data_IF_731258165646
#
_entry.id   IF_731258165646
#
_cell.length_a   1.000
_cell.length_b   1.000
_cell.length_c   1.000
_cell.angle_alpha   90.00
_cell.angle_beta   90.00
_cell.angle_gamma   90.00
#
_symmetry.space_group_name_H-M   'P 1'
#
loop_
_entity.id
_entity.type
_entity.pdbx_description
1 polymer ?
#
# COMPACT_ATOMS: atom_id res chain seq x y z
N UNK A 1 12.66 19.86 -16.61
CA UNK A 1 12.15 18.55 -16.27
C UNK A 1 10.78 19.04 -16.01
N UNK A 2 9.81 17.99 -16.14
CA UNK A 2 8.84 18.25 -15.64
C UNK A 2 8.13 18.27 -14.11
N UNK A 3 7.84 18.86 -13.35
CA UNK A 3 7.36 18.83 -12.04
C UNK A 3 7.27 17.42 -11.62
N UNK A 4 6.40 16.89 -12.27
CA UNK A 4 6.55 15.44 -12.05
C UNK A 4 7.83 14.54 -11.51
N UNK A 5 8.44 14.50 -12.83
CA UNK A 5 9.80 13.98 -13.17
C UNK A 5 10.82 14.50 -12.06
N UNK A 6 11.16 15.34 -11.58
CA UNK A 6 11.26 16.16 -10.21
C UNK A 6 11.05 15.23 -9.24
N UNK A 7 9.57 15.97 -9.01
CA UNK A 7 8.66 14.90 -7.59
C UNK A 7 9.39 13.57 -7.59
N UNK A 8 9.40 13.15 -8.07
CA UNK A 8 9.54 11.52 -7.99
C UNK A 8 10.89 10.94 -8.16
N UNK A 9 11.81 12.11 -8.83
CA UNK A 9 12.91 11.79 -8.41
C UNK A 9 13.57 12.41 -7.05
N UNK A 10 12.69 13.37 -6.29
CA UNK A 10 13.34 13.37 -5.21
C UNK A 10 12.98 12.82 -3.98
N UNK A 11 11.56 12.63 -3.77
CA UNK A 11 10.74 11.33 -3.34
C UNK A 11 11.46 9.77 -3.32
N UNK A 12 11.58 10.17 -4.53
CA UNK A 12 12.54 8.60 -4.62
C UNK A 12 13.73 7.82 -4.21
N UNK A 13 14.36 9.21 -4.50
CA UNK A 13 15.85 9.43 -3.56
C UNK A 13 15.43 9.59 -1.96
N UNK A 14 14.77 9.96 -1.69
CA UNK A 14 14.14 9.96 -0.28
C UNK A 14 14.19 8.53 0.43
N UNK A 15 13.16 7.74 -0.19
CA UNK A 15 12.79 6.47 -0.15
C UNK A 15 13.56 5.47 -0.27
N UNK A 16 14.76 5.92 -1.07
CA UNK A 16 15.81 4.95 -0.99
C UNK A 16 17.28 4.81 0.12
N UNK A 17 16.89 6.50 0.40
CA UNK A 17 17.59 6.72 1.63
C UNK A 17 17.00 6.22 2.98
N UNK A 18 16.13 6.25 3.36
CA UNK A 18 15.34 5.66 4.27
C UNK A 18 15.66 3.88 4.08
N UNK A 19 15.14 3.41 3.07
CA UNK A 19 15.59 1.91 3.25
C UNK A 19 16.60 1.63 3.48
N UNK A 20 17.61 1.98 2.81
CA UNK A 20 19.03 1.98 3.47
C UNK A 20 19.81 1.73 4.28
N UNK A 21 19.42 3.04 5.30
CA UNK A 21 19.51 3.48 6.72
C UNK A 21 18.79 2.64 7.34
N UNK A 22 17.87 2.07 6.91
CA UNK A 22 16.83 0.89 7.82
C UNK A 22 17.23 -0.82 8.02
N UNK A 23 18.02 -0.85 6.73
CA UNK A 23 18.53 -2.03 6.41
C UNK A 23 20.33 -1.82 7.33
N UNK A 24 20.43 -0.82 7.51
CA UNK A 24 22.00 -1.10 7.67
C UNK A 24 21.76 -0.79 9.51
N UNK A 25 20.66 -0.09 9.78
CA UNK A 25 20.28 -0.16 11.28
C UNK A 25 20.36 -1.74 11.30
N UNK A 26 19.17 -2.33 10.67
CA UNK A 26 19.35 -3.95 10.53
C UNK A 26 20.20 -4.90 11.29
N UNK A 27 21.49 -4.45 10.45
CA UNK A 27 22.93 -5.21 10.25
C UNK A 27 23.48 -4.65 11.59
N UNK A 28 23.58 -3.36 11.75
CA UNK A 28 24.01 -2.71 12.85
C UNK A 28 23.60 -3.01 14.17
N UNK A 29 22.62 -4.21 14.27
CA UNK A 29 21.82 -4.93 15.35
C UNK A 29 21.40 -3.67 16.39
N UNK A 30 20.55 -2.70 15.29
CA UNK A 30 19.74 -1.62 15.89
C UNK A 30 18.50 -1.82 16.16
N UNK A 31 17.63 -1.39 16.85
CA UNK A 31 16.54 -1.42 16.83
C UNK A 31 15.78 -0.72 15.76
N UNK A 32 14.43 -1.56 14.98
CA UNK A 32 13.84 -1.00 13.54
C UNK A 32 12.72 -1.26 14.51
N UNK A 33 11.48 -0.05 14.47
CA UNK A 33 10.63 -0.25 15.13
C UNK A 33 9.35 0.38 14.10
N UNK A 34 8.22 1.06 15.04
CA UNK A 34 7.07 1.32 14.16
C UNK A 34 7.65 2.92 13.51
N UNK A 35 8.09 3.63 13.64
CA UNK A 35 8.72 4.61 13.33
C UNK A 35 9.38 4.77 11.48
N UNK A 36 10.46 3.44 11.90
CA UNK A 36 10.95 3.60 10.77
C UNK A 36 9.86 2.77 9.77
N UNK A 37 9.52 1.81 9.82
CA UNK A 37 8.29 1.42 9.04
C UNK A 37 7.64 2.38 8.57
N UNK A 38 6.85 2.82 9.28
CA UNK A 38 5.66 3.88 8.90
C UNK A 38 6.32 5.34 7.85
N UNK A 39 7.94 5.52 7.80
CA UNK A 39 8.03 6.71 7.07
C UNK A 39 8.49 5.61 5.68
N UNK A 40 8.90 4.70 5.73
CA UNK A 40 9.00 3.64 4.49
C UNK A 40 7.54 3.82 4.36
N UNK A 41 6.31 3.04 4.67
CA UNK A 41 5.09 3.39 4.48
C UNK A 41 4.34 4.18 3.61
N UNK A 42 4.66 5.68 4.17
CA UNK A 42 4.32 6.86 3.31
C UNK A 42 4.95 7.29 2.47
N UNK A 43 6.30 7.24 2.54
CA UNK A 43 7.61 7.76 1.01
C UNK A 43 6.89 6.97 0.35
N UNK A 44 6.83 5.06 0.08
CA UNK A 44 6.47 4.63 -1.00
C UNK A 44 4.90 5.31 -1.60
N UNK A 45 4.27 5.68 -0.50
CA UNK A 45 2.92 5.74 -0.96
C UNK A 45 2.98 7.25 -1.84
N UNK A 46 3.52 8.12 -1.56
CA UNK A 46 3.95 9.53 -2.16
C UNK A 46 5.00 8.89 -3.30
N UNK A 47 5.69 8.01 -3.64
CA UNK A 47 6.47 7.99 -4.60
C UNK A 47 5.71 7.23 -5.42
N UNK A 48 4.45 6.10 -5.59
CA UNK A 48 3.84 5.61 -6.58
C UNK A 48 3.04 6.61 -6.82
N UNK A 49 2.30 7.34 -5.96
CA UNK A 49 1.63 8.13 -6.26
C UNK A 49 1.83 9.22 -7.39
N UNK A 50 3.33 10.21 -6.52
CA UNK A 50 3.50 11.06 -7.64
C UNK A 50 4.32 10.70 -9.38
N UNK A 51 4.86 8.87 -8.77
CA UNK A 51 5.26 8.52 -10.78
C UNK A 51 3.89 8.30 -11.02
N UNK A 52 2.71 7.88 -10.63
CA UNK A 52 1.68 7.71 -11.44
C UNK A 52 0.75 7.66 -12.00
N UNK A 53 0.42 9.48 -10.87
CA UNK A 53 -0.53 10.21 -11.56
C UNK A 53 -0.15 11.58 -12.43
N UNK A 54 -1.01 12.05 -13.10
CA UNK A 54 -0.88 13.29 -13.73
C UNK A 54 -1.47 14.63 -12.60
N UNK A 55 -0.98 15.60 -13.63
CA UNK A 55 -1.74 17.11 -12.86
C UNK A 55 -2.16 17.87 -13.88
N UNK A 56 -3.45 18.10 -13.32
CA UNK A 56 -4.41 19.05 -14.12
C UNK A 56 -3.41 20.62 -14.53
N UNK A 57 -2.55 21.05 -13.72
CA UNK A 57 -1.39 22.40 -13.93
C UNK A 57 -0.63 21.60 -15.07
N UNK A 58 0.13 20.78 -14.76
CA UNK A 58 1.45 20.61 -15.69
C UNK A 58 0.60 19.70 -16.66
N UNK A 59 -0.32 19.28 -17.02
CA UNK A 59 -1.29 18.51 -18.52
C UNK A 59 -0.42 17.18 -18.44
N UNK A 60 0.38 16.38 -17.23
CA UNK A 60 1.26 15.73 -17.86
C UNK A 60 0.98 13.92 -17.26
N UNK A 61 0.48 13.39 -18.51
CA UNK A 61 0.10 12.27 -18.17
C UNK A 61 -1.54 11.42 -17.82
N UNK A 62 -1.66 10.40 -17.47
CA UNK A 62 -2.81 10.05 -16.79
C UNK A 62 -3.47 10.84 -15.40
N UNK A 63 -4.87 11.68 -15.59
CA UNK A 63 -5.57 12.05 -14.94
C UNK A 63 -6.30 11.10 -13.71
N UNK A 64 -6.30 10.99 -12.40
CA UNK A 64 -7.14 9.65 -11.69
C UNK A 64 -8.82 9.92 -12.34
N UNK A 65 -9.50 11.34 -12.84
CA UNK A 65 -11.18 11.58 -12.66
C UNK A 65 -11.34 11.41 -14.59
N UNK A 66 -10.21 11.14 -15.55
CA UNK A 66 -10.29 10.79 -16.44
C UNK A 66 -11.13 9.36 -16.32
N UNK A 67 -11.62 8.85 -17.85
CA UNK A 67 -12.49 7.38 -18.04
C UNK A 67 -11.50 6.52 -17.59
N UNK A 68 -9.82 6.56 -18.25
CA UNK A 68 -8.65 5.62 -17.90
C UNK A 68 -8.29 6.10 -16.47
N UNK A 69 -8.48 6.97 -15.64
CA UNK A 69 -7.76 6.88 -14.54
C UNK A 69 -8.48 6.30 -13.78
N UNK A 70 -9.87 6.35 -14.13
CA UNK A 70 -10.90 5.84 -13.10
C UNK A 70 -11.09 3.83 -13.28
N UNK A 71 -10.99 3.52 -14.10
CA UNK A 71 -10.71 2.64 -14.61
C UNK A 71 -9.69 1.89 -14.37
N UNK A 72 -8.42 2.43 -14.13
CA UNK A 72 -7.26 1.80 -13.46
C UNK A 72 -7.12 1.77 -12.04
N UNK A 73 -8.04 3.02 -11.11
CA UNK A 73 -8.21 3.09 -9.94
C UNK A 73 -9.47 2.01 -9.42
N UNK A 74 -10.49 1.74 -10.10
CA UNK A 74 -11.31 0.30 -9.88
C UNK A 74 -10.60 -0.61 -10.00
N UNK A 75 -9.67 -0.75 -11.03
CA UNK A 75 -9.00 -2.67 -11.22
C UNK A 75 -7.83 -2.56 -10.43
N UNK A 76 -7.14 -1.62 -9.89
CA UNK A 76 -6.42 -1.84 -9.08
C UNK A 76 -6.40 -1.60 -7.82
N UNK A 77 -7.93 -0.98 -7.19
CA UNK A 77 -8.67 -1.39 -6.17
C UNK A 77 -8.91 -3.03 -5.73
N UNK A 78 -9.67 -3.88 -6.70
CA UNK A 78 -9.76 -5.02 -6.34
C UNK A 78 -8.32 -5.73 -6.38
N UNK A 79 -7.50 -5.27 -7.04
CA UNK A 79 -6.26 -6.45 -7.45
C UNK A 79 -5.65 -6.34 -5.82
N UNK A 80 -5.55 -4.77 -5.28
CA UNK A 80 -4.86 -4.19 -4.34
C UNK A 80 -5.17 -5.23 -2.70
N UNK A 81 -6.69 -5.17 -2.74
CA UNK A 81 -7.52 -6.31 -2.08
C UNK A 81 -6.99 -7.55 -1.97
N UNK A 82 -7.14 -8.31 -3.31
CA UNK A 82 -6.82 -9.93 -3.08
C UNK A 82 -5.22 -9.73 -2.47
N UNK A 83 -4.38 -9.14 -2.87
CA UNK A 83 -2.79 -8.85 -2.31
C UNK A 83 -2.58 -8.44 -1.20
N UNK A 84 -3.50 -7.72 -0.57
CA UNK A 84 -3.44 -7.31 1.03
C UNK A 84 -3.99 -8.38 1.72
N UNK A 85 -4.67 -9.10 1.01
CA UNK A 85 -5.78 -10.31 1.66
C UNK A 85 -4.48 -11.73 1.64
N UNK A 86 -3.65 -11.78 0.70
CA UNK A 86 -2.60 -12.58 0.61
C UNK A 86 -1.73 -12.25 1.83
N UNK A 87 -1.08 -11.39 1.54
CA UNK A 87 0.35 -10.75 2.61
C UNK A 87 -0.51 -11.12 4.25
N UNK A 88 -2.07 -10.28 4.52
CA UNK A 88 -2.81 -11.15 6.50
C UNK A 88 -2.14 -12.26 6.09
N UNK A 89 -2.77 -12.87 5.24
CA UNK A 89 -3.08 -14.94 5.28
C UNK A 89 -1.18 -15.49 6.01
N UNK A 90 -0.26 -14.72 4.74
CA UNK A 90 1.25 -15.15 4.72
C UNK A 90 1.87 -14.45 6.83
N UNK A 91 1.09 -13.56 6.70
CA UNK A 91 1.35 -13.01 8.39
C UNK A 91 0.83 -13.52 9.46
N UNK A 92 -0.57 -14.39 9.28
CA UNK A 92 -0.97 -15.35 10.25
C UNK A 92 -0.36 -16.55 9.84
N UNK A 93 -0.20 -17.20 9.22
CA UNK A 93 1.03 -17.84 8.96
C UNK A 93 2.12 -18.26 9.34
N UNK A 94 2.90 -17.22 9.67
CA UNK A 94 4.50 -16.92 9.74
C UNK A 94 4.46 -17.22 11.33
N UNK A 95 3.21 -15.78 11.72
CA UNK A 95 3.10 -15.48 13.44
C UNK A 95 2.88 -17.11 13.87
N UNK A 96 1.90 -17.62 13.48
CA UNK A 96 1.67 -19.13 14.15
C UNK A 96 2.73 -20.37 14.14
N UNK A 97 3.86 -20.30 13.03
CA UNK A 97 4.43 -21.13 12.99
C UNK A 97 6.01 -20.50 13.84
N UNK A 98 6.43 -19.65 14.02
CA UNK A 98 6.96 -18.83 14.48
C UNK A 98 6.94 -18.96 16.67
N UNK A 99 5.57 -18.62 16.70
CA UNK A 99 5.57 -18.20 17.94
C UNK A 99 4.19 -19.86 18.74
N UNK A 100 4.06 -20.62 17.51
CA UNK A 100 3.55 -21.74 18.06
C UNK A 100 1.76 -21.93 18.33
N UNK A 101 1.67 -20.67 18.25
CA UNK A 101 0.09 -19.87 17.92
C UNK A 101 -0.14 -18.61 17.76
N UNK A 102 -1.39 -18.53 17.16
CA UNK A 102 -1.82 -17.32 16.31
C UNK A 102 -1.84 -16.13 16.80
N UNK A 103 -1.74 -15.01 16.90
CA UNK A 103 -1.79 -13.65 17.63
C UNK A 103 -3.58 -13.52 16.97
N UNK A 104 -4.21 -13.58 18.12
CA UNK A 104 -6.09 -12.50 17.95
C UNK A 104 -6.28 -11.73 17.20
N UNK A 105 -5.11 -10.47 16.92
CA UNK A 105 -5.73 -9.46 16.43
C UNK A 105 -5.10 -9.30 15.18
N UNK A 106 -4.32 -10.86 14.23
CA UNK A 106 -3.92 -10.62 13.19
C UNK A 106 -5.43 -11.94 12.72
N UNK A 107 -5.64 -12.33 13.31
CA UNK A 107 -6.52 -13.26 12.93
C UNK A 107 -8.38 -12.69 13.35
N UNK A 108 -8.50 -11.51 13.63
CA UNK A 108 -9.13 -10.70 13.79
C UNK A 108 -9.00 -9.71 12.18
N UNK A 109 -7.81 -9.60 11.90
CA UNK A 109 -7.89 -8.78 10.75
C UNK A 109 -7.54 -9.44 9.45
N UNK A 110 -7.15 -11.03 9.86
CA UNK A 110 -8.04 -11.76 8.50
C UNK A 110 -9.23 -12.15 8.38
N UNK A 111 -10.33 -12.01 9.45
CA UNK A 111 -11.45 -12.43 9.49
C UNK A 111 -12.23 -10.57 8.76
N UNK A 112 -11.87 -9.67 9.08
CA UNK A 112 -12.36 -8.67 8.69
C UNK A 112 -12.12 -8.36 7.13
N UNK A 113 -10.67 -8.87 6.53
CA UNK A 113 -10.32 -8.71 5.28
C UNK A 113 -11.11 -9.61 4.60
N UNK A 114 -11.35 -10.79 4.78
CA UNK A 114 -12.32 -11.75 4.06
C UNK A 114 -13.46 -11.57 3.61
N UNK A 115 -14.43 -10.85 5.23
CA UNK A 115 -15.76 -10.49 5.13
C UNK A 115 -15.75 -8.99 4.59
N UNK A 116 -14.89 -7.99 4.00
CA UNK A 116 -15.04 -7.00 3.63
C UNK A 116 -15.35 -6.72 2.28
N UNK A 117 -15.19 -7.68 1.30
CA UNK A 117 -15.30 -7.32 -0.03
C UNK A 117 -16.95 -7.76 -0.18
N UNK A 118 -16.77 -9.05 0.23
CA UNK A 118 -18.75 -9.72 0.21
C UNK A 118 -19.63 -8.53 0.80
N UNK A 119 -18.93 -8.36 1.71
CA UNK A 119 -19.97 -6.78 2.53
C UNK A 119 -20.07 -5.44 1.70
N UNK A 120 -19.21 -5.19 1.29
CA UNK A 120 -19.02 -3.72 -0.04
C UNK A 120 -19.97 -4.66 -1.27
N UNK A 121 -19.65 -5.25 -1.59
CA UNK A 121 -20.79 -5.75 -2.47
C UNK A 121 -21.64 -6.08 -2.06
N UNK A 122 -22.48 -6.68 -0.84
CA UNK A 122 -24.11 -6.61 -0.36
C UNK A 122 -24.85 -5.17 -0.74
N UNK A 123 -23.49 -4.28 -0.01
CA UNK A 123 -24.20 -2.83 0.12
C UNK A 123 -24.59 -2.56 -0.88
N UNK A 124 -23.51 -2.69 -2.12
CA UNK A 124 -23.46 -1.93 -3.50
C UNK A 124 -24.63 -2.12 -3.94
N UNK A 125 -25.00 -3.62 -3.91
CA UNK A 125 -26.00 -4.42 -4.72
C UNK A 125 -27.83 -3.65 -4.28
N UNK A 126 -27.56 -3.62 -3.13
CA UNK A 126 -28.38 -3.12 -2.53
C UNK A 126 -29.03 -1.46 -2.97
N UNK A 127 -27.98 -0.86 -3.45
CA UNK A 127 -28.36 0.93 -4.03
C UNK A 127 -28.74 0.32 -5.37
N UNK A 128 -29.36 -1.02 -6.29
CA UNK A 128 -29.18 -0.83 -7.46
C UNK A 128 -30.84 -2.08 -7.61
N UNK A 129 -31.39 -2.47 -6.02
CA UNK A 129 -32.43 -2.77 -6.60
C UNK A 129 -33.44 -1.73 -5.49
#
# INVERSE_FOLDING_TARGET
>A
MSTKRLGGLIIGTATLVVIIFTIYKLFAGKEVGYNEIMTIGVLLMMYFSAITWGTKEDKDGILQEEELGQRITEKSAKISYFVLLVFILIAVAADHFVNGSSNIFLLIILGLAMCTLPFVEFLMARKYQ
#
